data_IF_916054463614
#
_entry.id   IF_916054463614
#
_cell.length_a   1.000
_cell.length_b   1.000
_cell.length_c   1.000
_cell.angle_alpha   90.00
_cell.angle_beta   90.00
_cell.angle_gamma   90.00
#
_symmetry.space_group_name_H-M   'P 1'
#
loop_
_entity.id
_entity.type
_entity.pdbx_description
1 polymer ?
#
# COMPACT_ATOMS: atom_id res chain seq x y z
N UNK A 1 31.51 1.70 -12.77
CA UNK A 1 31.84 2.64 -12.17
C UNK A 1 30.68 3.23 -11.59
N UNK A 2 30.02 2.73 -9.81
CA UNK A 2 28.73 2.86 -9.43
C UNK A 2 27.95 4.30 -10.12
N UNK A 3 26.95 3.63 -11.22
CA UNK A 3 26.16 4.55 -11.81
C UNK A 3 25.10 5.85 -10.54
N UNK A 4 24.40 4.11 -10.00
CA UNK A 4 23.37 4.22 -8.54
C UNK A 4 23.70 3.65 -7.68
N UNK A 5 22.78 4.45 -6.71
CA UNK A 5 23.64 3.73 -4.88
C UNK A 5 22.36 3.82 -4.66
N UNK A 6 21.80 2.41 -4.18
CA UNK A 6 20.29 2.66 -3.22
C UNK A 6 20.92 2.26 -1.77
N UNK A 7 20.21 3.07 -0.90
CA UNK A 7 20.55 3.34 0.56
C UNK A 7 19.06 2.75 0.98
N UNK A 8 19.39 1.70 1.98
CA UNK A 8 18.32 0.85 2.66
C UNK A 8 17.69 0.00 1.32
N UNK A 9 16.82 -0.68 2.01
CA UNK A 9 15.90 -1.70 1.07
C UNK A 9 14.49 -2.04 1.99
N UNK A 10 13.69 -2.03 0.63
CA UNK A 10 12.14 -2.27 1.03
C UNK A 10 11.86 -2.93 -0.30
N UNK A 11 10.40 -3.22 -0.19
CA UNK A 11 9.59 -3.62 -1.11
C UNK A 11 9.93 -3.05 -2.65
N UNK A 12 9.61 -1.38 -2.20
CA UNK A 12 9.92 -0.44 -3.00
C UNK A 12 11.65 -0.26 -3.78
N UNK A 13 12.38 -0.59 -2.96
CA UNK A 13 13.93 -0.88 -3.30
C UNK A 13 14.39 -1.79 -3.74
N UNK A 14 13.42 -3.08 -3.82
CA UNK A 14 13.87 -4.45 -4.59
C UNK A 14 12.97 -4.24 -5.77
N UNK A 15 11.72 -3.58 -5.65
CA UNK A 15 11.57 -3.32 -6.99
C UNK A 15 11.76 -2.62 -8.17
N UNK A 16 12.59 -1.64 -7.81
CA UNK A 16 13.89 -0.66 -8.36
C UNK A 16 15.03 -1.16 -8.70
N UNK A 17 15.28 -2.65 -7.90
CA UNK A 17 16.64 -3.23 -7.96
C UNK A 17 16.41 -4.21 -9.00
N UNK A 18 15.35 -4.85 -9.23
CA UNK A 18 14.78 -5.54 -10.43
C UNK A 18 15.15 -5.38 -11.90
N UNK A 19 14.06 -4.06 -11.84
CA UNK A 19 14.32 -3.35 -12.95
C UNK A 19 15.60 -2.96 -13.62
N UNK A 20 16.47 -2.46 -12.62
CA UNK A 20 17.99 -2.09 -12.95
C UNK A 20 19.19 -2.69 -13.35
N UNK A 21 19.02 -3.88 -12.79
CA UNK A 21 19.89 -5.75 -13.24
C UNK A 21 18.60 -5.79 -14.54
N UNK A 22 17.76 -6.31 -14.86
CA UNK A 22 17.30 -5.91 -16.14
C UNK A 22 17.61 -5.52 -17.40
N UNK A 23 17.96 -3.71 -17.31
CA UNK A 23 18.64 -3.17 -18.27
C UNK A 23 20.33 -2.72 -18.06
N UNK A 24 20.92 -3.95 -16.99
CA UNK A 24 22.10 -3.84 -17.22
C UNK A 24 22.97 -2.62 -16.66
N UNK A 25 22.45 -2.00 -15.43
CA UNK A 25 22.76 -1.00 -14.87
C UNK A 25 24.16 -0.51 -13.57
N UNK A 26 25.20 -0.17 -13.44
CA UNK A 26 25.90 0.25 -12.83
C UNK A 26 25.41 0.42 -11.34
N UNK A 27 25.24 -0.65 -10.76
CA UNK A 27 24.01 -0.63 -9.46
C UNK A 27 24.73 -0.91 -8.23
N UNK A 28 24.78 -0.39 -6.82
CA UNK A 28 25.35 -1.10 -5.79
C UNK A 28 23.67 -0.45 -4.82
N UNK A 29 23.70 -1.84 -4.03
CA UNK A 29 22.88 -1.39 -2.85
C UNK A 29 23.70 -1.48 -1.52
N UNK A 30 23.15 -0.57 -0.50
CA UNK A 30 23.98 -0.40 0.68
C UNK A 30 22.91 -0.42 1.86
N UNK A 31 22.78 -1.90 2.71
CA UNK A 31 21.94 -2.17 3.60
C UNK A 31 22.08 -2.57 4.71
N UNK A 32 22.03 -2.71 5.85
CA UNK A 32 22.36 -3.47 6.42
C UNK A 32 21.35 -4.79 7.64
N UNK A 33 19.54 -4.71 6.31
CA UNK A 33 19.18 -5.72 6.57
C UNK A 33 19.80 -7.05 6.26
N UNK A 34 19.99 -7.78 6.60
CA UNK A 34 20.60 -8.61 6.37
C UNK A 34 19.48 -10.09 5.94
N UNK A 35 18.59 -9.84 5.68
CA UNK A 35 17.16 -10.53 4.41
C UNK A 35 17.02 -9.83 3.78
N UNK A 36 16.90 -8.54 3.37
CA UNK A 36 17.09 -7.75 2.10
C UNK A 36 18.98 -8.04 1.57
N UNK A 37 19.83 -8.09 1.88
CA UNK A 37 20.78 -8.29 1.76
C UNK A 37 20.59 -9.83 1.31
N UNK A 38 20.33 -10.43 1.62
CA UNK A 38 20.97 -11.83 1.28
C UNK A 38 19.71 -11.65 -0.40
N UNK A 39 18.15 -11.13 0.00
CA UNK A 39 17.69 -10.69 -1.38
C UNK A 39 18.38 -10.47 -2.59
N UNK A 40 19.15 -9.18 -2.02
CA UNK A 40 19.89 -8.95 -3.36
C UNK A 40 20.98 -9.47 -4.27
N UNK A 41 21.59 -10.17 -3.01
CA UNK A 41 22.70 -11.20 -3.70
C UNK A 41 22.49 -12.39 -4.84
N UNK A 42 21.36 -12.76 -3.89
CA UNK A 42 20.25 -13.69 -4.65
C UNK A 42 19.98 -13.50 -6.15
N UNK A 43 19.67 -12.40 -6.32
CA UNK A 43 19.40 -11.74 -7.67
C UNK A 43 20.64 -11.12 -8.29
N UNK A 44 22.34 -11.73 -7.87
CA UNK A 44 23.12 -11.34 -8.59
C UNK A 44 23.20 -9.11 -8.25
N UNK A 45 22.31 -8.89 -7.44
CA UNK A 45 22.95 -7.08 -7.17
C UNK A 45 24.30 -6.69 -6.10
N UNK A 46 24.95 -6.35 -6.80
CA UNK A 46 25.96 -5.80 -6.08
C UNK A 46 25.62 -4.76 -5.05
N UNK A 47 25.87 -5.62 -3.33
CA UNK A 47 25.55 -5.28 -2.17
C UNK A 47 26.55 -5.40 -1.19
N UNK A 48 26.56 -4.18 -0.06
CA UNK A 48 27.40 -3.95 0.67
C UNK A 48 26.68 -4.18 2.04
N UNK A 49 26.81 -4.39 2.95
CA UNK A 49 25.72 -4.90 4.45
C UNK A 49 26.50 -3.56 5.25
N UNK A 50 26.12 -2.87 5.38
CA UNK A 50 26.83 -1.22 6.31
C UNK A 50 25.47 -0.41 6.73
N UNK A 51 25.46 0.17 7.48
CA UNK A 51 24.35 1.02 7.65
C UNK A 51 23.83 2.32 6.51
N UNK A 52 23.07 2.14 5.91
CA UNK A 52 22.79 3.28 4.59
C UNK A 52 22.44 4.68 4.93
N UNK A 53 22.81 5.22 6.33
CA UNK A 53 23.10 6.22 7.07
C UNK A 53 24.61 6.57 7.57
N UNK A 54 25.42 5.87 7.53
CA UNK A 54 26.99 6.02 7.82
C UNK A 54 27.17 6.24 6.44
N UNK A 55 27.74 7.44 5.88
CA UNK A 55 28.52 7.96 4.78
C UNK A 55 30.23 7.06 4.37
N UNK A 56 30.48 6.51 5.81
CA UNK A 56 31.63 5.74 5.43
C UNK A 56 31.49 4.02 4.44
N UNK A 57 30.54 3.55 4.57
CA UNK A 57 29.70 2.87 3.74
C UNK A 57 29.61 2.65 1.84
N UNK A 58 29.94 4.06 1.09
CA UNK A 58 29.25 4.76 0.38
C UNK A 58 30.18 4.23 -0.23
N UNK A 59 30.18 4.13 -2.03
CA UNK A 59 31.25 3.81 -3.14
C UNK A 59 31.83 5.51 -3.04
N UNK A 60 32.88 5.77 -4.10
CA UNK A 60 33.89 6.83 -3.95
C UNK A 60 32.96 8.06 -4.93
N UNK A 61 32.04 7.52 -6.06
CA UNK A 61 30.91 7.96 -6.86
C UNK A 61 29.56 7.48 -6.62
N UNK A 62 28.62 8.40 -7.08
CA UNK A 62 27.42 7.90 -6.82
C UNK A 62 26.96 9.27 -8.43
N UNK A 63 26.15 9.07 -9.01
CA UNK A 63 25.41 9.99 -10.11
C UNK A 63 24.01 10.10 -9.89
N UNK A 64 22.93 8.85 -9.16
CA UNK A 64 21.84 8.83 -8.52
C UNK A 64 21.98 8.18 -7.33
N UNK A 65 21.51 8.30 -6.58
CA UNK A 65 21.18 7.90 -4.98
C UNK A 65 19.64 7.87 -4.96
N UNK A 66 19.40 6.31 -4.82
CA UNK A 66 18.13 6.02 -4.49
C UNK A 66 18.08 5.66 -3.00
N UNK A 67 17.05 6.35 -2.09
CA UNK A 67 16.61 6.01 -1.07
C UNK A 67 15.41 5.29 -0.57
N UNK A 68 15.42 3.83 0.09
CA UNK A 68 14.32 3.20 -0.07
C UNK A 68 14.22 1.96 0.84
N UNK A 69 14.32 2.83 2.40
CA UNK A 69 13.97 2.04 3.75
C UNK A 69 12.65 2.07 4.18
N UNK A 70 12.03 0.97 4.49
CA UNK A 70 10.76 1.10 5.16
C UNK A 70 10.24 2.29 5.87
N UNK A 71 11.54 2.65 7.08
CA UNK A 71 11.42 3.68 7.85
C UNK A 71 11.83 5.21 7.61
N UNK A 72 10.85 5.71 7.74
CA UNK A 72 10.78 7.45 7.27
C UNK A 72 12.25 8.23 8.20
N UNK A 73 12.37 8.05 9.29
CA UNK A 73 13.19 8.73 10.06
C UNK A 73 14.99 8.47 10.05
N UNK A 74 14.84 6.77 8.71
CA UNK A 74 16.02 6.17 8.38
C UNK A 74 16.07 7.09 7.12
N UNK A 75 15.11 7.13 6.14
CA UNK A 75 15.45 7.64 5.10
C UNK A 75 15.45 9.11 4.95
N UNK A 76 15.09 9.83 5.70
CA UNK A 76 15.71 11.22 6.03
C UNK A 76 17.38 11.21 6.63
N UNK A 77 17.57 10.69 7.48
CA UNK A 77 19.00 10.26 7.56
C UNK A 77 19.74 10.18 6.46
N UNK A 78 19.40 9.10 5.95
CA UNK A 78 20.23 8.34 5.01
C UNK A 78 20.64 9.48 3.77
N UNK A 79 19.02 10.18 3.31
CA UNK A 79 19.38 11.11 2.14
C UNK A 79 20.19 12.34 2.68
N UNK A 80 20.22 12.67 3.83
CA UNK A 80 21.23 13.96 4.69
C UNK A 80 22.26 13.34 3.93
N UNK A 81 22.73 12.32 4.99
CA UNK A 81 24.33 12.09 4.54
C UNK A 81 24.39 11.77 3.20
N UNK A 82 23.50 11.37 2.04
CA UNK A 82 24.10 11.12 0.82
C UNK A 82 24.34 12.67 0.42
N UNK A 83 23.38 13.71 0.52
CA UNK A 83 23.69 14.90 -0.10
C UNK A 83 25.26 16.10 0.57
N UNK A 84 25.41 15.44 1.99
CA UNK A 84 26.68 16.01 2.13
C UNK A 84 27.70 15.44 1.37
N UNK A 85 28.02 13.80 1.21
CA UNK A 85 28.61 13.46 0.31
C UNK A 85 28.56 13.42 -1.05
N UNK A 86 27.45 13.56 -1.85
CA UNK A 86 27.12 14.02 -2.92
C UNK A 86 26.28 15.11 -3.44
N UNK A 87 27.07 16.47 -3.35
CA UNK A 87 26.46 17.57 -3.68
C UNK A 87 25.54 17.54 -4.91
N UNK A 88 25.88 16.40 -5.85
CA UNK A 88 25.50 17.17 -7.19
C UNK A 88 24.72 15.74 -7.70
N UNK A 89 24.66 15.01 -6.87
CA UNK A 89 24.21 13.34 -7.44
C UNK A 89 22.52 13.91 -7.36
N UNK A 90 21.78 13.08 -8.21
CA UNK A 90 20.38 13.50 -8.14
C UNK A 90 19.73 12.27 -6.87
N UNK A 91 19.17 12.74 -5.70
CA UNK A 91 19.01 11.92 -5.01
C UNK A 91 17.02 11.81 -5.04
N UNK A 92 16.67 10.63 -5.13
CA UNK A 92 15.02 10.01 -5.21
C UNK A 92 15.03 9.42 -3.64
N UNK A 93 13.94 9.74 -3.16
CA UNK A 93 14.00 9.04 -1.90
C UNK A 93 12.35 9.02 -2.18
N UNK A 94 11.99 7.68 -1.08
CA UNK A 94 11.06 7.26 -0.79
C UNK A 94 10.51 7.63 0.75
N UNK A 95 9.24 7.96 0.72
CA UNK A 95 8.70 8.54 2.25
C UNK A 95 9.04 7.60 3.46
N UNK A 96 8.96 6.46 3.15
CA UNK A 96 8.80 5.39 4.49
C UNK A 96 7.43 4.89 4.35
N UNK A 97 6.97 4.10 5.20
CA UNK A 97 5.99 3.60 6.11
C UNK A 97 5.44 4.55 7.30
N UNK A 98 4.11 5.37 6.89
CA UNK A 98 3.64 6.06 7.43
C UNK A 98 3.91 7.45 8.30
N UNK A 99 4.79 8.16 7.34
CA UNK A 99 5.71 9.14 7.81
C UNK A 99 4.57 10.23 8.42
N UNK A 100 5.76 11.26 9.00
CA UNK A 100 5.09 12.55 9.78
C UNK A 100 5.48 13.53 8.88
N UNK A 101 4.53 14.83 9.04
CA UNK A 101 4.65 15.63 8.12
C UNK A 101 5.99 16.19 8.53
N UNK A 102 6.64 16.91 9.87
CA UNK A 102 7.92 17.03 9.67
C UNK A 102 9.14 15.93 8.91
N UNK A 103 9.14 14.79 8.85
CA UNK A 103 9.68 13.62 8.12
C UNK A 103 9.24 13.92 6.98
N UNK A 104 8.48 14.09 5.69
CA UNK A 104 8.33 14.44 4.71
C UNK A 104 9.05 15.92 4.12
N UNK A 105 8.62 17.03 4.61
CA UNK A 105 9.28 18.06 4.96
C UNK A 105 10.81 18.12 4.67
N UNK A 106 11.34 17.42 5.93
CA UNK A 106 12.75 17.40 6.12
C UNK A 106 13.04 16.33 4.70
N UNK A 107 12.97 15.36 4.57
CA UNK A 107 12.91 14.32 3.18
C UNK A 107 13.30 15.38 1.54
N UNK A 108 12.23 16.00 1.73
CA UNK A 108 11.75 17.14 0.66
C UNK A 108 12.53 18.53 0.60
N UNK A 109 13.30 18.48 1.56
CA UNK A 109 14.68 19.56 1.86
C UNK A 109 15.58 19.25 1.22
N UNK A 110 15.84 18.43 1.01
CA UNK A 110 17.39 17.30 0.68
C UNK A 110 17.41 16.32 -0.49
N UNK A 111 16.60 15.74 -0.62
CA UNK A 111 15.84 15.09 -2.10
C UNK A 111 15.74 16.16 -3.22
N UNK A 112 16.26 15.47 -4.17
CA UNK A 112 15.28 16.27 -6.01
C UNK A 112 14.37 16.19 -6.06
N UNK A 113 13.63 14.49 -5.63
CA UNK A 113 12.60 13.55 -5.70
C UNK A 113 12.05 13.18 -4.78
N UNK A 114 10.45 13.22 -4.05
CA UNK A 114 10.37 12.89 -3.45
C UNK A 114 8.86 11.91 -3.81
N UNK A 115 9.35 10.38 -3.62
CA UNK A 115 8.20 9.54 -3.71
C UNK A 115 7.33 8.76 -2.33
N UNK A 116 6.15 9.32 -2.46
CA UNK A 116 5.28 8.56 -1.79
C UNK A 116 3.98 7.97 -2.47
N UNK A 117 4.42 6.22 -2.46
CA UNK A 117 3.93 5.53 -2.85
C UNK A 117 2.07 5.00 -2.96
N UNK A 118 1.97 5.92 -1.63
CA UNK A 118 0.38 5.84 -1.40
C UNK A 118 -0.04 7.30 -2.10
N UNK A 119 0.45 8.14 -1.75
CA UNK A 119 0.16 9.30 -2.54
C UNK A 119 -0.06 9.03 -4.07
N UNK A 120 0.76 8.75 -4.54
CA UNK A 120 0.80 8.59 -6.17
C UNK A 120 -0.11 7.18 -6.47
N UNK A 121 -0.36 6.26 -5.92
CA UNK A 121 -1.17 5.07 -6.00
C UNK A 121 -2.51 5.92 -6.08
N UNK A 122 -2.75 6.81 -4.96
CA UNK A 122 -4.15 7.36 -4.69
C UNK A 122 -4.80 8.44 -5.48
N UNK A 123 -3.80 9.30 -5.98
CA UNK A 123 -3.90 10.11 -7.07
C UNK A 123 -4.47 9.37 -8.90
N UNK A 124 -3.60 8.11 -9.01
CA UNK A 124 -3.31 7.37 -10.03
C UNK A 124 -4.81 6.89 -10.15
N UNK A 125 -5.69 6.44 -8.68
CA UNK A 125 -7.31 6.12 -8.67
C UNK A 125 -8.13 7.04 -8.93
N UNK A 126 -7.57 8.02 -8.17
CA UNK A 126 -8.98 9.49 -8.62
C UNK A 126 -9.08 10.06 -9.62
N UNK A 127 -7.82 10.00 -10.72
CA UNK A 127 -7.10 10.06 -12.37
C UNK A 127 -8.51 9.27 -12.87
N UNK A 128 -8.60 7.64 -12.60
CA UNK A 128 -8.94 6.52 -13.32
C UNK A 128 -10.73 6.37 -12.77
N UNK A 129 -11.01 7.20 -11.53
CA UNK A 129 -12.19 7.40 -11.12
C UNK A 129 -13.07 8.58 -11.64
N UNK A 130 -11.95 9.61 -12.41
CA UNK A 130 -12.86 10.71 -12.50
C UNK A 130 -13.20 11.76 -11.91
N UNK A 131 -12.37 11.75 -10.42
CA UNK A 131 -12.79 12.49 -9.68
C UNK A 131 -12.20 13.58 -9.77
N UNK A 132 -10.97 13.69 -10.47
CA UNK A 132 -10.77 15.63 -11.05
C UNK A 132 -11.44 16.03 -11.90
N UNK A 133 -12.21 15.03 -12.61
CA UNK A 133 -13.24 15.68 -13.70
C UNK A 133 -15.00 16.42 -13.04
N UNK A 134 -14.80 15.24 -12.49
CA UNK A 134 -16.12 16.04 -11.52
C UNK A 134 -16.46 17.19 -10.42
N UNK A 135 -15.49 17.41 -10.04
CA UNK A 135 -15.23 18.94 -9.32
C UNK A 135 -14.84 19.87 -10.31
N UNK A 136 -14.86 20.14 -11.61
CA UNK A 136 -14.55 21.07 -12.48
C UNK A 136 -16.35 21.66 -12.97
N UNK A 137 -17.58 20.14 -13.03
CA UNK A 137 -18.93 20.55 -13.20
C UNK A 137 -19.72 21.37 -11.88
N UNK A 138 -19.05 20.84 -10.60
CA UNK A 138 -19.66 21.31 -9.75
C UNK A 138 -19.47 23.12 -9.81
N UNK A 139 -18.61 23.89 -9.97
CA UNK A 139 -18.27 25.56 -10.47
C UNK A 139 -19.12 26.03 -11.29
N UNK A 140 -20.46 24.90 -12.37
CA UNK A 140 -21.20 25.83 -12.86
C UNK A 140 -22.44 26.16 -12.07
N UNK A 141 -22.09 27.26 -11.74
CA UNK A 141 -23.31 27.86 -10.87
C UNK A 141 -24.57 27.70 -11.45
N UNK A 142 -25.55 27.33 -11.04
CA UNK A 142 -27.31 26.92 -11.54
C UNK A 142 -27.26 28.59 -10.79
N UNK A 143 -28.03 29.37 -12.05
CA UNK A 143 -28.53 30.82 -11.84
C UNK A 143 -29.99 30.15 -10.95
N UNK A 144 -29.85 30.61 -9.45
CA UNK A 144 -31.08 30.24 -8.44
C UNK A 144 -31.58 31.84 -8.56
N UNK A 145 -32.34 32.87 -9.35
CA UNK A 145 -33.26 33.29 -8.86
C UNK A 145 -34.68 32.90 -8.53
N UNK A 146 -34.73 33.48 -6.74
CA UNK A 146 -35.94 33.44 -6.30
C UNK A 146 -36.83 32.07 -5.81
N UNK A 147 -36.61 31.86 -4.91
CA UNK A 147 -38.00 32.30 -3.78
C UNK A 147 -37.64 32.15 -2.24
N UNK A 148 -38.42 32.62 -1.78
CA UNK A 148 -38.47 33.55 0.09
C UNK A 148 -39.59 32.31 0.46
N UNK A 149 -39.23 31.66 2.00
CA UNK A 149 -40.10 32.11 3.36
C UNK A 149 -39.55 31.27 4.49
N UNK A 150 -39.29 32.26 5.36
CA UNK A 150 -39.67 32.06 6.42
C UNK A 150 -39.09 31.17 7.77
N UNK A 151 -38.46 31.56 8.21
CA UNK A 151 -38.05 30.96 9.81
C UNK A 151 -39.78 30.73 10.51
N UNK A 152 -39.65 29.66 11.33
CA UNK A 152 -40.21 30.24 12.84
C UNK A 152 -39.11 29.39 14.23
N UNK A 153 -39.30 30.43 15.01
CA UNK A 153 -38.35 30.37 16.44
C UNK A 153 -38.72 29.47 17.31
N UNK A 154 -38.06 29.27 18.19
CA UNK A 154 -38.10 29.14 19.43
C UNK A 154 -38.28 27.53 20.34
N UNK A 155 -37.26 27.38 21.18
CA UNK A 155 -36.84 26.58 22.16
C UNK A 155 -37.92 25.71 22.61
N UNK A 156 -36.81 24.35 23.36
CA UNK A 156 -36.98 23.61 24.80
C UNK A 156 -36.15 23.10 24.46
N UNK A 157 -35.49 23.01 25.81
CA UNK A 157 -34.60 21.54 26.35
C UNK A 157 -34.93 21.81 27.67
N UNK A 158 -35.33 20.18 28.07
CA UNK A 158 -34.44 19.63 29.06
C UNK A 158 -34.93 18.17 28.85
N UNK A 159 -34.23 17.05 29.68
CA UNK A 159 -33.44 16.60 30.91
C UNK A 159 -32.83 15.50 30.20
N UNK A 160 -31.64 15.34 31.49
CA UNK A 160 -30.67 14.44 31.97
C UNK A 160 -31.41 12.97 32.64
N UNK A 161 -30.77 11.77 32.24
CA UNK A 161 -31.16 10.27 33.00
C UNK A 161 -30.01 10.09 32.95
N UNK A 162 -29.07 9.71 34.02
CA UNK A 162 -28.73 8.92 35.04
C UNK A 162 -27.71 7.64 34.07
N UNK A 163 -26.55 7.46 34.77
CA UNK A 163 -25.63 6.53 35.26
C UNK A 163 -26.34 5.42 35.48
N UNK A 164 -25.87 4.26 35.06
CA UNK A 164 -25.52 3.18 36.28
C UNK A 164 -24.59 3.37 36.23
N UNK A 165 -23.89 2.73 37.93
CA UNK A 165 -22.90 2.27 38.92
C UNK A 165 -22.63 0.76 38.38
N UNK A 166 -21.51 0.89 38.80
CA UNK A 166 -20.12 -0.43 38.62
C UNK A 166 -20.81 -1.84 39.38
N UNK A 167 -19.65 -2.67 39.31
CA UNK A 167 -18.99 -4.19 39.77
C UNK A 167 -20.43 -5.23 38.78
N UNK A 168 -19.46 -5.98 38.41
CA UNK A 168 -18.70 -6.94 39.29
C UNK A 168 -17.46 -7.96 38.23
N UNK A 169 -16.15 -8.00 38.95
CA UNK A 169 -15.35 -9.13 38.09
C UNK A 169 -15.96 -10.38 38.31
N UNK A 170 -16.12 -11.38 37.79
CA UNK A 170 -15.03 -12.83 37.92
C UNK A 170 -13.75 -13.14 37.40
N UNK A 171 -12.86 -13.81 38.00
CA UNK A 171 -12.27 -14.94 38.52
C UNK A 171 -11.48 -15.43 37.18
N UNK A 172 -9.86 -15.55 37.14
CA UNK A 172 -9.08 -16.65 36.73
C UNK A 172 -10.12 -18.04 36.37
N UNK A 173 -9.85 -18.39 35.44
CA UNK A 173 -9.97 -20.07 35.73
C UNK A 173 -8.82 -20.46 34.81
N UNK A 174 -8.05 -21.01 35.26
CA UNK A 174 -6.71 -22.31 35.09
C UNK A 174 -6.14 -22.58 33.46
N UNK A 175 -5.09 -22.79 33.19
CA UNK A 175 -4.28 -23.26 32.32
C UNK A 175 -4.16 -24.58 32.07
N UNK A 176 -4.60 -25.34 31.17
CA UNK A 176 -4.10 -27.01 31.12
C UNK A 176 -2.06 -26.82 31.14
N UNK A 177 -1.69 -27.65 31.87
CA UNK A 177 -0.76 -28.17 31.77
C UNK A 177 0.19 -29.24 30.55
N UNK A 178 1.08 -29.52 30.12
CA UNK A 178 1.28 -30.45 28.91
C UNK A 178 1.23 -31.43 29.25
N UNK A 179 1.75 -32.19 27.92
CA UNK A 179 1.71 -34.05 28.05
C UNK A 179 1.02 -34.33 26.45
N UNK A 180 1.56 -35.28 25.41
CA UNK A 180 2.99 -35.93 25.40
C UNK A 180 3.28 -35.83 23.66
N UNK A 181 4.04 -36.42 24.02
CA UNK A 181 5.06 -36.84 22.47
C UNK A 181 4.77 -37.97 21.59
N UNK A 182 4.69 -38.46 20.52
CA UNK A 182 5.03 -39.61 19.90
C UNK A 182 5.36 -38.90 18.43
N UNK A 183 6.71 -38.82 17.94
CA UNK A 183 7.21 -39.77 17.51
C UNK A 183 6.98 -40.02 15.53
N UNK A 184 7.86 -39.40 14.86
CA UNK A 184 7.99 -39.67 13.26
C UNK A 184 8.61 -41.26 13.04
N UNK A 185 7.39 -41.34 11.51
CA UNK A 185 8.11 -42.28 11.01
C UNK A 185 7.44 -42.27 9.42
N UNK A 186 8.67 -42.27 9.08
CA UNK A 186 8.70 -42.95 7.38
C UNK A 186 7.86 -42.43 6.09
N UNK A 187 8.11 -41.61 4.98
CA UNK A 187 8.08 -41.57 3.73
C UNK A 187 7.72 -43.26 2.95
N UNK A 188 6.86 -43.25 2.47
CA UNK A 188 7.62 -44.06 0.87
C UNK A 188 7.45 -43.46 -0.37
N UNK A 189 8.83 -44.26 -0.60
CA UNK A 189 8.93 -43.64 -2.19
C UNK A 189 8.57 -44.30 -3.12
N UNK A 190 8.37 -43.84 -4.00
CA UNK A 190 8.31 -44.07 -5.46
C UNK A 190 7.44 -45.51 -5.88
N UNK A 191 6.47 -45.34 -6.78
CA UNK A 191 6.09 -46.57 -7.69
C UNK A 191 5.65 -45.73 -9.41
N UNK A 192 5.93 -46.63 -10.17
CA UNK A 192 6.20 -46.55 -11.68
C UNK A 192 4.90 -45.62 -12.12
N UNK A 193 5.65 -45.04 -13.33
CA UNK A 193 5.19 -44.52 -14.52
C UNK A 193 4.18 -45.53 -15.60
N UNK A 194 3.57 -44.73 -16.08
CA UNK A 194 2.87 -45.36 -17.47
C UNK A 194 2.80 -44.57 -18.42
N UNK A 195 3.80 -45.41 -19.44
CA UNK A 195 2.91 -45.52 -20.80
C UNK A 195 2.88 -43.62 -21.52
N UNK A 196 3.73 -43.28 -22.21
CA UNK A 196 3.24 -42.49 -23.51
C UNK A 196 2.49 -42.67 -24.33
N UNK A 197 1.15 -41.80 -24.31
CA UNK A 197 -0.08 -41.76 -25.64
C UNK A 197 0.71 -40.29 -26.34
N UNK A 198 0.26 -40.67 -27.93
CA UNK A 198 1.14 -39.73 -28.99
C UNK A 198 0.12 -38.58 -28.67
N UNK A 199 1.18 -37.08 -28.72
CA UNK A 199 0.62 -35.67 -29.26
C UNK A 199 -0.16 -35.64 -30.28
N UNK A 200 -1.22 -35.17 -30.52
CA UNK A 200 -1.68 -34.47 -31.58
C UNK A 200 -1.28 -33.39 -32.39
N UNK A 201 -0.51 -33.03 -33.64
CA UNK A 201 0.38 -31.99 -34.07
C UNK A 201 -0.47 -30.73 -33.71
N UNK A 202 0.58 -29.86 -33.77
CA UNK A 202 0.26 -28.24 -33.89
C UNK A 202 -1.14 -27.62 -35.03
N UNK A 203 -2.04 -27.13 -33.94
CA UNK A 203 -2.95 -26.57 -35.25
C UNK A 203 -2.71 -25.03 -34.99
N UNK A 204 -2.65 -24.08 -36.08
CA UNK A 204 -1.94 -23.02 -36.13
C UNK A 204 -2.88 -22.39 -35.23
N UNK A 205 -2.20 -21.15 -34.08
CA UNK A 205 -3.12 -20.10 -33.72
C UNK A 205 -3.19 -18.96 -34.67
N UNK A 206 -4.35 -18.97 -34.70
CA UNK A 206 -5.16 -17.79 -35.61
C UNK A 206 -4.47 -16.26 -34.58
N UNK A 207 -4.13 -15.11 -35.45
CA UNK A 207 -2.99 -14.34 -34.65
C UNK A 207 -4.38 -13.33 -33.82
N UNK A 208 -3.62 -12.96 -32.65
CA UNK A 208 -4.20 -12.15 -31.97
C UNK A 208 -5.13 -11.33 -32.54
N UNK A 209 -6.37 -11.65 -32.14
CA UNK A 209 -7.42 -10.74 -32.54
C UNK A 209 -7.86 -9.40 -30.92
N UNK A 210 -6.87 -8.28 -31.36
CA UNK A 210 -7.38 -7.74 -30.13
C UNK A 210 -8.46 -7.84 -29.50
N UNK A 211 -8.55 -7.69 -28.25
CA UNK A 211 -10.14 -8.09 -27.29
C UNK A 211 -10.67 -6.50 -27.69
N UNK A 212 -11.29 -6.89 -28.38
CA UNK A 212 -12.75 -5.97 -28.30
C UNK A 212 -13.21 -5.25 -26.95
N UNK A 213 -12.49 -4.59 -26.56
CA UNK A 213 -13.10 -3.79 -25.20
C UNK A 213 -14.68 -4.13 -24.71
N UNK A 214 -15.32 -4.83 -23.62
CA UNK A 214 -16.89 -4.53 -23.76
C UNK A 214 -16.98 -3.04 -23.76
N UNK A 215 -18.27 -2.68 -24.47
CA UNK A 215 -18.31 -1.10 -24.59
C UNK A 215 -19.45 -1.14 -23.05
N UNK A 216 -18.73 -0.27 -22.23
CA UNK A 216 -19.38 -0.39 -20.39
C UNK A 216 -18.36 -0.24 -19.47
N UNK A 217 -17.09 -0.19 -19.72
CA UNK A 217 -15.64 -0.85 -19.09
C UNK A 217 -15.39 0.86 -18.35
N UNK A 218 -15.93 1.70 -19.20
CA UNK A 218 -15.43 3.45 -18.92
C UNK A 218 -15.95 3.54 -18.30
N UNK A 219 -17.70 3.38 -17.96
CA UNK A 219 -18.65 4.01 -17.27
C UNK A 219 -18.79 3.76 -15.75
N UNK A 220 -17.96 2.80 -15.18
CA UNK A 220 -18.17 2.25 -14.05
C UNK A 220 -17.66 2.73 -12.77
N UNK A 221 -16.52 3.10 -13.06
CA UNK A 221 -15.72 4.15 -12.17
C UNK A 221 -17.05 6.03 -11.89
N UNK A 222 -16.93 6.48 -13.07
CA UNK A 222 -17.75 7.88 -12.94
C UNK A 222 -19.23 7.72 -12.34
N UNK A 223 -19.98 6.24 -12.39
CA UNK A 223 -21.27 5.96 -11.60
C UNK A 223 -20.98 5.31 -10.68
N UNK A 224 -20.00 4.98 -9.94
CA UNK A 224 -19.52 4.96 -8.38
C UNK A 224 -19.29 6.05 -7.45
N UNK A 225 -18.77 6.79 -8.35
CA UNK A 225 -18.38 8.00 -7.36
C UNK A 225 -20.05 8.96 -7.02
N UNK A 226 -20.47 9.51 -8.37
CA UNK A 226 -21.64 9.66 -8.17
C UNK A 226 -23.04 8.86 -7.41
N UNK A 227 -22.90 7.95 -6.83
CA UNK A 227 -23.43 7.21 -6.49
C UNK A 227 -23.05 7.92 -4.47
N UNK A 228 -21.73 7.39 -4.64
CA UNK A 228 -20.89 8.09 -3.14
C UNK A 228 -21.96 9.65 -2.86
N UNK A 229 -21.22 10.16 -4.00
CA UNK A 229 -21.82 11.55 -3.13
C UNK A 229 -23.24 11.97 -3.43
N UNK A 230 -24.10 11.24 -3.64
CA UNK A 230 -25.28 11.03 -3.53
C UNK A 230 -25.70 10.49 -1.72
N UNK A 231 -24.93 10.16 -1.34
CA UNK A 231 -25.20 9.49 -0.19
C UNK A 231 -25.46 10.51 0.79
N UNK A 232 -26.44 10.85 1.78
CA UNK A 232 -26.79 11.56 2.85
C UNK A 232 -26.05 11.56 4.29
N UNK A 233 -25.29 10.70 4.18
CA UNK A 233 -24.71 10.58 4.96
C UNK A 233 -23.27 9.37 4.98
N UNK A 234 -22.63 9.02 6.26
CA UNK A 234 -21.74 8.39 6.03
C UNK A 234 -21.90 6.91 5.18
N UNK A 235 -20.63 6.21 5.18
CA UNK A 235 -20.60 5.30 4.21
C UNK A 235 -20.22 4.20 5.05
N UNK A 236 -20.90 2.91 4.96
CA UNK A 236 -20.46 1.58 5.43
C UNK A 236 -20.20 0.57 4.72
N UNK A 237 -18.54 0.35 4.07
CA UNK A 237 -18.39 -0.65 3.45
C UNK A 237 -18.31 -1.99 4.13
N UNK A 238 -19.31 -3.04 3.63
CA UNK A 238 -19.17 -4.31 4.58
C UNK A 238 -18.67 -5.30 3.62
N UNK A 239 -17.48 -5.89 4.05
CA UNK A 239 -17.52 -7.05 3.31
C UNK A 239 -18.12 -8.42 4.09
N UNK A 240 -17.90 -9.34 3.30
CA UNK A 240 -18.44 -10.46 3.32
C UNK A 240 -18.23 -10.99 4.93
N UNK A 241 -18.53 -12.66 5.57
CA UNK A 241 -18.21 -12.63 6.33
C UNK A 241 -16.79 -13.31 6.05
N UNK A 242 -15.71 -13.51 7.15
CA UNK A 242 -14.39 -14.26 7.08
C UNK A 242 -14.09 -13.11 5.77
N UNK A 243 -13.60 -11.98 6.09
CA UNK A 243 -13.17 -11.75 4.03
C UNK A 243 -11.46 -12.06 3.84
N UNK A 244 -11.75 -12.41 2.41
CA UNK A 244 -10.40 -12.74 1.86
C UNK A 244 -9.34 -11.22 1.86
N UNK A 245 -8.02 -11.80 1.61
CA UNK A 245 -7.26 -10.48 1.09
C UNK A 245 -7.92 -8.90 -0.11
N UNK A 246 -8.74 -9.49 -0.88
CA UNK A 246 -8.98 -9.16 -2.12
C UNK A 246 -10.51 -8.49 -1.33
N UNK A 247 -11.61 -8.78 -0.23
CA UNK A 247 -12.60 -7.99 0.11
C UNK A 247 -11.78 -7.07 1.25
N UNK A 248 -10.81 -7.40 2.07
CA UNK A 248 -10.32 -6.24 2.57
C UNK A 248 -9.68 -5.17 1.67
N UNK A 249 -8.65 -5.91 1.10
CA UNK A 249 -8.01 -4.72 0.03
C UNK A 249 -9.50 -3.55 -0.76
N UNK A 250 -10.33 -4.18 -1.07
CA UNK A 250 -11.33 -3.15 -1.77
C UNK A 250 -12.14 -2.61 -0.79
N UNK A 251 -12.76 -3.09 0.60
CA UNK A 251 -13.40 -2.45 1.72
C UNK A 251 -12.69 -1.14 2.14
N UNK A 252 -11.21 -1.25 2.37
CA UNK A 252 -9.93 0.07 2.50
C UNK A 252 -9.88 0.41 1.09
N UNK A 253 -9.92 0.15 0.18
CA UNK A 253 -10.04 0.94 -1.56
C UNK A 253 -10.75 2.08 -1.04
N UNK A 254 -12.49 1.05 -1.26
CA UNK A 254 -13.61 2.14 -1.28
C UNK A 254 -13.72 3.07 -0.21
N UNK A 255 -13.41 2.89 0.85
CA UNK A 255 -13.57 3.92 1.92
C UNK A 255 -12.31 4.71 2.01
N UNK A 256 -11.30 4.56 1.39
CA UNK A 256 -10.06 5.64 1.17
C UNK A 256 -10.46 6.77 -0.25
N UNK A 257 -11.39 5.85 -0.87
CA UNK A 257 -11.73 6.46 -2.16
C UNK A 257 -13.19 7.65 -1.65
N UNK A 258 -13.91 7.18 -0.96
CA UNK A 258 -14.84 8.42 -0.40
C UNK A 258 -14.52 8.98 0.68
N UNK A 259 -13.47 8.68 1.38
CA UNK A 259 -13.02 10.26 2.24
C UNK A 259 -12.40 11.12 1.35
N UNK A 260 -11.52 10.78 0.14
CA UNK A 260 -10.55 11.88 -1.04
C UNK A 260 -12.04 12.85 -1.39
N UNK A 261 -13.51 12.06 -1.56
CA UNK A 261 -14.49 12.85 -1.83
C UNK A 261 -15.31 13.30 -0.81
N UNK A 262 -14.67 13.35 0.80
CA UNK A 262 -15.44 14.17 1.56
C UNK A 262 -16.60 13.63 2.43
N UNK A 263 -16.45 11.94 1.69
CA UNK A 263 -18.02 11.18 2.72
C UNK A 263 -17.33 10.32 3.45
N UNK A 264 -17.34 10.38 4.39
CA UNK A 264 -16.81 9.63 5.62
C UNK A 264 -17.42 8.12 5.60
N UNK A 265 -15.96 7.25 5.24
CA UNK A 265 -16.36 6.28 5.04
C UNK A 265 -15.62 4.97 6.20
N UNK A 266 -16.34 3.81 6.95
CA UNK A 266 -15.78 2.94 7.75
C UNK A 266 -15.67 1.33 6.82
N UNK A 267 -14.81 0.60 6.71
CA UNK A 267 -14.44 -0.55 6.23
C UNK A 267 -15.16 -1.67 7.76
N UNK A 268 -15.93 -2.56 7.15
CA UNK A 268 -16.77 -3.33 8.37
C UNK A 268 -16.33 -4.72 8.37
N UNK A 269 -16.08 -5.51 8.94
CA UNK A 269 -15.36 -6.85 8.11
C UNK A 269 -16.48 -7.76 9.61
N UNK A 270 -17.23 -9.07 9.04
CA UNK A 270 -17.86 -9.82 9.51
C UNK A 270 -16.92 -11.01 9.63
N UNK A 271 -17.28 -11.72 10.64
CA UNK A 271 -16.93 -13.52 10.96
C UNK A 271 -15.11 -13.18 11.95
N UNK A 272 -14.41 -13.71 11.97
CA UNK A 272 -13.20 -13.88 12.04
C UNK A 272 -11.97 -13.75 10.90
N UNK A 273 -11.05 -13.02 10.98
CA UNK A 273 -10.02 -12.57 10.04
C UNK A 273 -8.51 -13.71 10.53
N UNK A 274 -8.57 -14.91 9.96
CA UNK A 274 -8.01 -16.07 10.73
C UNK A 274 -6.42 -15.88 10.55
N UNK A 275 -6.08 -15.44 9.28
CA UNK A 275 -4.25 -15.22 8.87
C UNK A 275 -4.08 -14.17 9.40
N UNK A 276 -2.44 -13.95 9.77
CA UNK A 276 -1.79 -13.09 10.43
C UNK A 276 -1.81 -12.05 9.63
N UNK A 277 -2.02 -12.10 8.46
CA UNK A 277 -1.55 -11.04 7.07
C UNK A 277 -2.68 -10.49 6.98
N UNK A 278 -3.85 -11.03 7.02
CA UNK A 278 -5.23 -10.05 7.10
C UNK A 278 -5.32 -8.96 8.03
N UNK A 279 -5.18 -9.77 9.13
CA UNK A 279 -4.91 -8.97 10.47
C UNK A 279 -4.66 -7.81 10.35
N UNK A 280 -3.12 -8.32 10.36
CA UNK A 280 -2.12 -7.46 9.62
C UNK A 280 -2.92 -5.90 8.83
N UNK A 281 -3.68 -6.22 7.88
CA UNK A 281 -4.42 -5.42 6.79
C UNK A 281 -5.39 -4.48 7.65
N UNK A 282 -5.98 -5.01 8.74
CA UNK A 282 -7.10 -4.17 9.22
C UNK A 282 -6.76 -3.50 10.74
N UNK A 283 -5.19 -4.05 11.26
CA UNK A 283 -4.88 -3.08 12.43
C UNK A 283 -4.07 -1.72 12.12
#
# INVERSE_FOLDING_TARGET
MVRRLLLGCSAVGNALVERAIEESEDFLAVTDDAGWASTLRDRNAATVEADPTDPSGFPEHAAVVLVASDDPARNVAAASAARERYPDAMIVAHVGTAPTADQVAALRSVADRVVDPVEAMATRIRDAVGLDELDSESDRTPDRSAESAASPESTDSPISAASPESTDSPISAASPESTDSLESTDSPESTDSPGSADSPGSADSPGSAESARPPGSAERPPRLIRTIRGLSGPLLVVAHDNPDPDAIASAVGLARIAEAIGVPADPCYGGEIAHQENRAMVN
#
